data_IF_183375789424
#
_entry.id   IF_183375789424
#
_cell.length_a   1.000
_cell.length_b   1.000
_cell.length_c   1.000
_cell.angle_alpha   90.00
_cell.angle_beta   90.00
_cell.angle_gamma   90.00
#
_symmetry.space_group_name_H-M   'P 1'
#
loop_
_entity.id
_entity.type
_entity.pdbx_description
1 polymer ?
#
# COMPACT_ATOMS: atom_id res chain seq x y z
N UNK A 1 -16.23 19.92 -13.51
CA UNK A 1 -14.63 19.43 -13.82
C UNK A 1 -14.06 19.36 -13.25
N UNK A 2 -13.59 20.09 -11.51
CA UNK A 2 -12.72 19.73 -10.59
C UNK A 2 -13.70 18.51 -9.81
N UNK A 3 -14.85 17.96 -9.96
CA UNK A 3 -15.73 17.54 -9.10
C UNK A 3 -14.78 15.88 -9.60
N UNK A 4 -14.61 16.25 -11.08
CA UNK A 4 -13.91 14.34 -11.21
C UNK A 4 -12.86 14.17 -10.66
N UNK A 5 -12.14 15.30 -10.72
CA UNK A 5 -10.49 15.02 -10.45
C UNK A 5 -10.81 14.59 -9.16
N UNK A 6 -11.42 15.28 -8.08
CA UNK A 6 -11.77 15.20 -6.79
C UNK A 6 -11.61 13.54 -6.10
N UNK A 7 -13.00 13.06 -6.99
CA UNK A 7 -13.41 11.73 -6.91
C UNK A 7 -12.41 10.54 -7.44
N UNK A 8 -11.37 11.12 -8.23
CA UNK A 8 -10.65 10.23 -8.43
C UNK A 8 -9.18 10.36 -7.35
N UNK A 9 -8.90 11.77 -7.29
CA UNK A 9 -8.18 11.10 -5.91
C UNK A 9 -8.61 10.82 -4.81
N UNK A 10 -9.52 10.87 -3.69
CA UNK A 10 -10.22 10.21 -3.24
C UNK A 10 -10.35 8.71 -3.21
N UNK A 11 -10.60 8.10 -4.22
CA UNK A 11 -10.76 6.45 -4.60
C UNK A 11 -9.84 6.38 -4.05
N UNK A 12 -8.00 6.58 -4.44
CA UNK A 12 -7.00 5.89 -4.27
C UNK A 12 -5.79 6.54 -4.60
N UNK A 13 -4.85 6.02 -3.73
CA UNK A 13 -3.94 7.15 -3.54
C UNK A 13 -3.08 6.80 -4.99
N UNK A 14 -1.91 7.13 -5.16
CA UNK A 14 -1.25 7.01 -6.38
C UNK A 14 0.23 6.20 -5.37
N UNK A 15 0.87 4.96 -6.52
CA UNK A 15 1.94 4.40 -6.22
C UNK A 15 2.92 5.54 -5.20
N UNK A 16 3.47 6.81 -5.36
CA UNK A 16 4.04 7.12 -5.04
C UNK A 16 3.93 7.88 -3.10
N UNK A 17 2.56 7.89 -3.65
CA UNK A 17 1.66 8.45 -2.02
C UNK A 17 1.41 6.68 -1.16
N UNK A 18 1.58 5.32 -1.68
CA UNK A 18 1.36 4.51 -1.19
C UNK A 18 3.62 4.26 -0.63
N UNK A 19 4.66 5.05 -1.51
CA UNK A 19 5.38 4.13 -0.94
C UNK A 19 5.83 5.52 0.34
N UNK A 20 5.30 6.60 0.14
CA UNK A 20 5.45 7.63 1.01
C UNK A 20 4.64 7.00 2.65
N UNK A 21 3.84 6.60 2.58
CA UNK A 21 3.23 5.68 3.73
C UNK A 21 3.75 5.27 4.14
N UNK A 22 4.50 4.09 3.40
CA UNK A 22 5.34 2.83 3.80
C UNK A 22 6.53 3.49 4.60
N UNK A 23 6.92 4.48 3.74
CA UNK A 23 8.43 4.78 4.44
C UNK A 23 8.02 5.24 5.99
N UNK A 24 6.75 5.99 6.07
CA UNK A 24 6.55 6.82 7.38
C UNK A 24 6.38 5.82 8.26
N UNK A 25 5.67 4.61 8.00
CA UNK A 25 5.51 3.75 8.58
C UNK A 25 6.65 3.01 9.41
N UNK A 26 7.00 2.22 8.39
CA UNK A 26 8.45 1.05 8.72
C UNK A 26 9.54 1.44 7.99
N UNK A 27 9.63 2.81 7.05
CA UNK A 27 10.97 3.46 6.81
C UNK A 27 12.45 2.29 5.22
N UNK A 28 11.02 1.76 5.15
CA UNK A 28 11.67 1.22 4.07
C UNK A 28 11.12 1.75 2.30
N UNK A 29 12.07 1.66 1.65
CA UNK A 29 11.97 2.50 0.72
C UNK A 29 11.89 1.51 -0.65
N UNK A 30 11.71 0.35 -0.85
CA UNK A 30 11.73 -0.47 -1.90
C UNK A 30 10.98 -2.04 -1.34
N UNK A 31 10.61 -2.43 -2.63
CA UNK A 31 9.85 -3.59 -2.37
C UNK A 31 10.58 -4.88 -1.73
N UNK A 32 12.63 -4.92 -2.18
CA UNK A 32 12.99 -5.69 -2.07
C UNK A 32 12.90 -5.75 0.24
N UNK A 33 12.84 -4.33 0.38
CA UNK A 33 13.17 -4.33 2.05
C UNK A 33 12.41 -4.76 2.39
N UNK A 34 10.60 -4.14 1.83
CA UNK A 34 9.60 -4.40 3.04
C UNK A 34 9.59 -6.07 2.55
N UNK A 35 10.00 -6.81 2.34
CA UNK A 35 9.91 -8.16 1.92
C UNK A 35 10.23 -8.53 2.96
N UNK A 36 11.54 -8.29 3.82
CA UNK A 36 12.48 -9.04 4.41
C UNK A 36 11.94 -8.04 5.99
N UNK A 37 10.20 -7.65 6.06
CA UNK A 37 10.12 -7.04 7.55
C UNK A 37 9.16 -8.53 7.88
N UNK A 38 9.11 -8.29 9.31
CA UNK A 38 8.35 -8.95 9.90
C UNK A 38 6.89 -9.53 9.49
N UNK A 39 6.25 -10.84 9.39
CA UNK A 39 5.05 -10.87 8.86
C UNK A 39 3.75 -10.09 9.47
N UNK A 40 3.85 -10.03 10.94
CA UNK A 40 3.35 -8.99 11.60
C UNK A 40 3.22 -7.42 10.64
N UNK A 41 4.58 -7.01 10.83
CA UNK A 41 4.70 -5.75 10.38
C UNK A 41 4.18 -5.46 8.59
N UNK A 42 3.92 -6.39 8.14
CA UNK A 42 4.09 -6.31 6.78
C UNK A 42 2.33 -6.41 6.28
N UNK A 43 1.38 -7.41 7.31
CA UNK A 43 0.66 -6.81 7.52
C UNK A 43 -0.34 -6.02 7.83
N UNK A 44 0.42 -5.47 8.78
CA UNK A 44 -0.26 -3.71 9.82
C UNK A 44 -0.12 -2.80 8.64
N UNK A 45 1.15 -2.70 7.90
CA UNK A 45 0.86 -2.12 6.98
C UNK A 45 0.35 -2.40 5.36
N UNK A 46 -0.07 -3.25 4.87
CA UNK A 46 -0.58 -3.49 4.33
C UNK A 46 -2.56 -3.32 4.45
N UNK A 47 -2.93 -3.52 5.63
CA UNK A 47 -3.72 -3.43 6.01
C UNK A 47 -4.46 -1.66 6.42
N UNK A 48 -3.23 -0.95 6.81
CA UNK A 48 -3.12 0.50 6.52
C UNK A 48 -3.58 1.23 5.63
N UNK A 49 -2.74 0.74 4.87
CA UNK A 49 -2.88 0.98 3.27
C UNK A 49 -4.23 0.70 2.62
N UNK A 50 -4.47 -0.66 2.99
CA UNK A 50 -6.48 -1.07 2.25
C UNK A 50 -6.93 0.13 2.55
N UNK A 51 -6.99 0.25 3.61
CA UNK A 51 -7.59 1.21 4.74
C UNK A 51 -7.98 3.01 4.27
N UNK A 52 -6.50 3.28 3.42
CA UNK A 52 -6.18 4.40 3.08
C UNK A 52 -6.72 4.33 1.57
N UNK A 53 -7.59 3.30 1.14
CA UNK A 53 -8.12 3.45 -0.33
C UNK A 53 -6.78 2.48 -1.12
N UNK A 54 -5.91 2.10 -1.38
CA UNK A 54 -5.15 1.10 -2.06
C UNK A 54 -5.75 0.00 -2.08
N UNK A 55 -5.46 -0.84 -3.51
CA UNK A 55 -6.00 -1.63 -3.92
C UNK A 55 -5.34 -3.23 -3.93
N UNK A 56 -5.61 -4.22 -4.01
CA UNK A 56 -4.89 -5.59 -3.72
C UNK A 56 -3.94 -5.62 -4.88
N UNK A 57 -3.88 -5.24 -5.50
CA UNK A 57 -3.33 -5.02 -7.38
C UNK A 57 -2.12 -4.29 -6.56
N UNK A 58 -2.68 -2.96 -6.64
CA UNK A 58 -1.62 -1.81 -6.26
C UNK A 58 -0.72 -2.31 -5.23
N UNK A 59 -0.94 -2.82 -4.54
CA UNK A 59 -0.15 -3.53 -3.20
C UNK A 59 0.52 -4.58 -3.41
N UNK A 60 0.18 -5.50 -4.42
CA UNK A 60 0.78 -6.49 -4.57
C UNK A 60 2.58 -6.28 -5.64
N UNK A 61 1.83 -5.35 -6.47
CA UNK A 61 2.83 -4.86 -7.93
C UNK A 61 3.65 -4.04 -6.93
N UNK A 62 3.42 -3.38 -5.70
CA UNK A 62 4.53 -2.15 -5.36
C UNK A 62 5.15 -3.13 -4.11
N UNK A 63 4.63 -4.21 -3.15
CA UNK A 63 5.06 -4.45 -2.67
C UNK A 63 6.10 -5.70 -2.75
N UNK A 64 5.50 -6.69 -3.80
CA UNK A 64 5.96 -7.93 -3.91
C UNK A 64 5.17 -8.73 -3.10
N UNK A 65 4.21 -8.42 -2.41
CA UNK A 65 3.21 -9.56 -1.41
C UNK A 65 2.51 -10.50 -2.29
N UNK A 66 2.49 -11.40 -1.82
CA UNK A 66 1.60 -12.15 -2.50
C UNK A 66 -0.28 -12.17 -2.59
N UNK A 67 -1.03 -12.21 -3.21
CA UNK A 67 -2.42 -12.03 -3.18
C UNK A 67 -3.02 -12.72 -1.98
N UNK A 68 -2.36 -13.78 -1.59
CA UNK A 68 -3.28 -15.05 -0.17
C UNK A 68 -2.90 -13.98 0.56
N UNK A 69 -1.53 -13.64 1.04
CA UNK A 69 -1.38 -12.55 2.11
C UNK A 69 -2.07 -11.35 2.24
N UNK A 70 -2.40 -10.80 1.00
CA UNK A 70 -2.92 -9.12 1.18
C UNK A 70 -4.73 -9.69 1.20
N UNK A 71 -4.95 -11.05 1.29
CA UNK A 71 -6.53 -10.92 1.40
C UNK A 71 -6.79 -11.55 2.39
N UNK A 72 -6.11 -12.18 3.42
CA UNK A 72 -5.93 -12.42 4.90
C UNK A 72 -6.28 -11.64 5.62
N UNK A 73 -6.02 -10.39 5.53
CA UNK A 73 -6.20 -9.07 6.13
C UNK A 73 -7.24 -8.34 6.54
#
# INVERSE_FOLDING_TARGET
MTCLTEDSSRSRPSDDQVWQMIIEMVGVTNSGAFQVLEGKSKRMVLKELKDKGASYRQLERLTGVGRGVIQKL
#
